data_IF_970943177108
#
_entry.id   IF_970943177108
#
_cell.length_a   1.000
_cell.length_b   1.000
_cell.length_c   1.000
_cell.angle_alpha   90.00
_cell.angle_beta   90.00
_cell.angle_gamma   90.00
#
_symmetry.space_group_name_H-M   'P 1'
#
loop_
_entity.id
_entity.type
_entity.pdbx_description
1 polymer ?
#
# COMPACT_ATOMS: atom_id res chain seq x y z
N UNK A 1 0.46 6.57 -4.89
CA UNK A 1 0.85 6.81 -4.05
C UNK A 1 2.01 5.47 -3.51
N UNK A 2 2.77 6.81 -2.81
CA UNK A 2 4.27 6.22 -2.19
C UNK A 2 3.78 5.11 -1.11
N UNK A 3 4.52 3.71 -1.05
CA UNK A 3 4.71 2.64 0.21
C UNK A 3 6.06 3.23 0.95
N UNK A 4 5.40 3.70 2.35
CA UNK A 4 6.22 3.81 3.43
C UNK A 4 6.30 2.78 3.88
N UNK A 5 8.10 2.20 4.03
CA UNK A 5 8.55 0.83 4.48
C UNK A 5 8.39 1.07 6.12
N UNK A 6 8.12 0.19 6.69
CA UNK A 6 8.58 0.30 7.87
C UNK A 6 9.93 -0.33 8.38
N UNK A 7 10.92 0.64 9.10
CA UNK A 7 11.44 0.20 9.38
C UNK A 7 12.14 -0.47 10.75
N UNK A 8 12.99 -1.54 11.04
CA UNK A 8 12.69 -2.32 12.23
C UNK A 8 11.37 -3.40 12.49
N UNK A 9 11.11 -3.46 11.05
CA UNK A 9 9.80 -4.69 11.00
C UNK A 9 10.47 -5.57 10.11
N UNK A 10 10.76 -7.50 10.85
CA UNK A 10 10.51 -8.49 10.00
C UNK A 10 9.58 -9.44 10.09
N UNK A 11 9.36 -10.04 8.97
CA UNK A 11 8.55 -11.26 9.11
C UNK A 11 8.54 -12.55 8.70
N UNK A 12 9.01 -13.55 9.17
CA UNK A 12 9.43 -15.25 8.38
C UNK A 12 8.09 -16.29 8.17
N UNK A 13 7.65 -16.38 7.75
CA UNK A 13 6.88 -17.58 7.27
C UNK A 13 7.49 -18.64 7.60
N UNK A 14 7.16 -19.44 8.77
CA UNK A 14 7.44 -20.70 9.11
C UNK A 14 6.41 -21.79 8.98
N UNK A 15 6.32 -22.77 8.09
CA UNK A 15 5.54 -23.74 7.84
C UNK A 15 5.80 -24.96 9.40
N UNK A 16 3.93 -25.42 9.33
CA UNK A 16 3.89 -26.27 10.65
C UNK A 16 2.89 -27.41 10.48
N UNK A 17 2.42 -27.86 11.23
CA UNK A 17 1.73 -29.06 10.76
C UNK A 17 0.23 -28.61 10.75
N UNK A 18 -0.07 -27.53 11.15
CA UNK A 18 -1.55 -27.14 11.03
C UNK A 18 -1.53 -25.53 9.93
N UNK A 19 -0.62 -25.73 8.81
CA UNK A 19 -0.57 -24.66 8.39
C UNK A 19 0.75 -23.61 8.24
N UNK A 20 0.51 -22.22 7.98
CA UNK A 20 1.69 -21.30 7.82
C UNK A 20 1.73 -20.42 8.81
N UNK A 21 2.66 -20.30 9.70
CA UNK A 21 2.76 -19.57 10.55
C UNK A 21 3.49 -18.27 9.85
N UNK A 22 3.52 -17.09 10.74
CA UNK A 22 3.82 -15.57 10.74
C UNK A 22 4.99 -15.57 11.76
N UNK A 23 6.33 -15.81 11.97
CA UNK A 23 6.85 -14.79 12.96
C UNK A 23 7.48 -13.42 12.74
N UNK A 24 6.89 -13.01 13.38
CA UNK A 24 6.83 -11.27 13.38
C UNK A 24 7.54 -10.37 14.10
N UNK A 25 8.34 -9.44 14.39
CA UNK A 25 9.04 -9.16 14.93
C UNK A 25 9.06 -7.55 14.70
N UNK A 26 9.02 -6.82 15.60
CA UNK A 26 8.83 -4.97 15.32
C UNK A 26 10.06 -4.53 16.19
N UNK A 27 10.62 -3.73 16.01
CA UNK A 27 10.97 -2.86 16.90
C UNK A 27 10.02 -1.60 17.46
N UNK A 28 10.30 -1.70 18.93
CA UNK A 28 9.00 -0.44 19.51
C UNK A 28 9.53 0.80 19.04
N UNK A 29 10.76 1.07 19.76
CA UNK A 29 11.47 1.90 19.56
C UNK A 29 11.00 2.85 18.11
N UNK A 30 11.17 2.17 16.99
CA UNK A 30 10.87 2.35 15.44
C UNK A 30 9.45 2.42 14.71
N UNK A 31 8.91 1.91 15.49
CA UNK A 31 7.48 0.91 15.65
C UNK A 31 6.88 2.47 15.90
N UNK A 32 7.03 3.40 16.62
CA UNK A 32 6.43 4.48 17.57
C UNK A 32 6.72 5.68 16.68
N UNK A 33 7.33 6.18 15.91
CA UNK A 33 6.96 6.76 14.99
C UNK A 33 6.56 6.84 13.72
N UNK A 34 5.96 5.55 13.72
CA UNK A 34 4.70 5.35 12.61
C UNK A 34 3.21 5.32 13.54
N UNK A 35 3.12 5.60 14.82
CA UNK A 35 1.96 5.79 15.25
C UNK A 35 0.67 6.78 15.05
N UNK A 36 -0.40 6.64 14.77
CA UNK A 36 -1.36 7.71 14.94
C UNK A 36 -1.34 8.16 16.30
N UNK A 37 -1.98 9.50 16.31
CA UNK A 37 -2.82 10.19 17.28
C UNK A 37 -3.16 9.21 18.23
N UNK A 38 -3.76 8.21 18.03
CA UNK A 38 -4.57 7.38 18.84
C UNK A 38 -3.91 6.36 19.26
N UNK A 39 -2.51 6.69 19.13
CA UNK A 39 -1.51 4.89 19.42
C UNK A 39 -1.53 3.92 18.24
N UNK A 40 -2.13 4.05 17.28
CA UNK A 40 -2.16 2.96 16.30
C UNK A 40 -1.66 2.65 15.41
N UNK A 41 -0.12 1.68 15.05
CA UNK A 41 0.31 1.68 13.84
C UNK A 41 -0.20 0.62 12.98
N UNK A 42 -0.98 1.10 11.67
CA UNK A 42 -1.90 0.28 10.89
C UNK A 42 -0.76 0.09 9.48
N UNK A 43 -0.86 -1.47 9.48
CA UNK A 43 0.45 -1.80 8.92
C UNK A 43 -0.21 -2.92 7.65
N UNK A 44 0.01 -2.82 6.46
CA UNK A 44 -0.02 -3.89 5.32
C UNK A 44 1.17 -5.18 5.61
N UNK A 45 0.96 -6.67 6.10
CA UNK A 45 1.51 -7.20 5.18
C UNK A 45 1.71 -7.75 3.48
N UNK A 46 2.96 -8.10 3.25
CA UNK A 46 2.81 -8.64 1.96
C UNK A 46 4.21 -9.45 1.56
N UNK A 47 3.54 -10.25 0.30
CA UNK A 47 4.29 -11.60 0.67
C UNK A 47 5.86 -10.90 -0.22
N UNK A 48 7.08 -11.03 -0.41
CA UNK A 48 8.21 -10.46 -0.83
C UNK A 48 8.36 -11.70 -2.21
N UNK A 49 8.74 -10.76 -2.90
CA UNK A 49 9.18 -11.79 -4.42
C UNK A 49 10.16 -12.85 -4.32
N UNK A 50 11.27 -12.30 -3.76
CA UNK A 50 12.27 -13.20 -3.39
C UNK A 50 12.90 -12.90 -1.91
N UNK A 51 13.13 -14.23 -0.96
CA UNK A 51 13.01 -13.97 0.43
C UNK A 51 14.47 -13.22 0.44
N UNK A 52 14.67 -12.56 1.41
CA UNK A 52 15.45 -11.22 1.79
C UNK A 52 17.13 -12.20 2.41
N UNK A 53 17.41 -10.97 2.48
CA UNK A 53 19.16 -11.62 2.93
C UNK A 53 19.15 -12.55 4.62
N UNK A 54 18.38 -12.07 4.89
CA UNK A 54 18.05 -12.97 6.63
C UNK A 54 16.96 -13.78 6.57
N UNK A 55 16.18 -14.18 5.09
CA UNK A 55 15.37 -15.07 5.20
C UNK A 55 14.16 -14.91 5.41
N UNK A 56 13.81 -13.10 5.52
CA UNK A 56 12.38 -12.63 5.40
C UNK A 56 11.84 -12.99 4.24
N UNK A 57 10.56 -13.41 4.42
CA UNK A 57 9.64 -14.33 3.51
C UNK A 57 8.19 -12.62 3.09
N UNK A 58 8.36 -11.78 4.00
CA UNK A 58 6.99 -11.14 4.09
C UNK A 58 7.82 -9.35 4.14
N UNK A 59 7.23 -8.45 3.46
CA UNK A 59 7.69 -6.76 4.01
C UNK A 59 6.52 -6.48 4.93
N UNK A 60 6.65 -5.23 5.45
CA UNK A 60 5.22 -3.95 6.11
C UNK A 60 5.55 -3.05 5.41
N UNK A 61 4.12 -2.44 4.79
CA UNK A 61 3.97 -1.08 4.31
C UNK A 61 2.64 -0.38 5.33
N UNK A 62 3.38 1.15 5.83
CA UNK A 62 2.41 1.87 6.61
C UNK A 62 0.85 2.00 5.55
N UNK A 63 0.31 1.75 6.53
CA UNK A 63 -1.62 2.19 5.84
C UNK A 63 -1.81 3.31 6.64
N UNK A 64 -1.73 4.04 5.43
CA UNK A 64 -2.17 5.50 5.63
C UNK A 64 -3.62 5.76 5.85
N UNK A 65 -4.78 4.97 5.60
CA UNK A 65 -5.91 4.69 5.64
C UNK A 65 -6.33 5.47 6.28
N UNK A 66 -7.25 6.11 6.71
CA UNK A 66 -7.83 6.60 7.34
C UNK A 66 -9.41 6.87 7.02
N UNK A 67 -10.48 6.07 7.68
CA UNK A 67 -12.27 5.72 6.94
C UNK A 67 -12.28 7.10 6.63
N UNK A 68 -11.86 8.65 7.19
CA UNK A 68 -12.32 9.61 7.64
C UNK A 68 -11.84 10.41 6.35
N UNK A 69 -11.08 10.07 5.83
CA UNK A 69 -10.40 10.75 4.48
C UNK A 69 -11.03 9.63 3.09
N UNK A 70 -11.48 8.90 3.33
CA UNK A 70 -12.20 7.64 2.35
C UNK A 70 -13.34 8.21 1.65
N UNK A 71 -13.85 8.95 2.29
CA UNK A 71 -15.09 9.50 1.29
C UNK A 71 -15.05 10.79 0.49
N UNK A 72 -13.98 11.19 0.32
CA UNK A 72 -13.31 12.32 -0.47
C UNK A 72 -12.87 11.45 -1.88
N UNK A 73 -12.69 10.28 -1.89
CA UNK A 73 -11.72 10.36 -2.88
C UNK A 73 -12.39 9.02 -4.44
N UNK A 74 -13.62 9.44 -4.08
CA UNK A 74 -14.70 8.90 -5.35
C UNK A 74 -15.41 9.85 -6.25
N UNK A 75 -14.17 10.73 -7.00
CA UNK A 75 -14.61 11.73 -7.74
C UNK A 75 -14.29 11.05 -9.16
N UNK A 76 -15.12 10.50 -9.84
CA UNK A 76 -14.71 9.91 -11.54
C UNK A 76 -13.86 11.29 -11.89
N UNK A 77 -12.68 10.22 -12.41
CA UNK A 77 -11.24 11.08 -13.58
C UNK A 77 -12.54 11.61 -14.67
N UNK A 78 -13.32 13.05 -14.92
CA UNK A 78 -13.83 13.95 -16.43
C UNK A 78 -11.99 13.64 -16.81
N UNK A 79 -12.53 12.84 -17.90
CA UNK A 79 -11.04 12.86 -18.77
C UNK A 79 -11.98 14.34 -20.01
N UNK A 80 -11.18 15.17 -19.55
CA UNK A 80 -11.46 16.37 -20.55
C UNK A 80 -10.66 15.79 -21.86
N UNK A 81 -11.66 15.29 -22.99
CA UNK A 81 -11.32 14.81 -24.16
C UNK A 81 -11.45 16.88 -24.82
N UNK A 82 -10.61 17.24 -24.91
CA UNK A 82 -10.40 18.00 -26.07
C UNK A 82 -11.34 17.46 -27.56
N UNK A 83 -12.16 17.46 -27.44
CA UNK A 83 -13.05 17.75 -28.62
C UNK A 83 -12.68 19.13 -29.68
N UNK A 84 -11.31 19.23 -30.00
CA UNK A 84 -11.30 20.17 -30.88
C UNK A 84 -12.58 20.17 -32.18
N UNK A 85 -13.35 21.23 -32.58
CA UNK A 85 -14.18 21.05 -33.46
C UNK A 85 -13.64 20.53 -34.60
N UNK A 86 -14.23 19.10 -35.34
CA UNK A 86 -14.58 18.69 -36.44
C UNK A 86 -15.91 19.58 -37.14
N UNK A 87 -16.03 20.49 -37.49
CA UNK A 87 -17.29 20.94 -38.39
C UNK A 87 -17.33 20.37 -39.71
N UNK A 88 -18.50 19.62 -39.69
CA UNK A 88 -19.10 18.44 -40.51
C UNK A 88 -18.72 19.21 -42.12
N UNK A 89 -18.32 20.80 -42.13
CA UNK A 89 -18.23 21.08 -43.66
C UNK A 89 -17.16 20.59 -43.96
N UNK A 90 -16.16 20.05 -44.09
CA UNK A 90 -14.41 20.29 -44.07
C UNK A 90 -14.45 18.48 -44.62
N UNK A 91 -15.07 17.99 -45.22
CA UNK A 91 -15.27 16.54 -45.99
C UNK A 91 -15.21 16.48 -47.00
N UNK A 92 -14.10 16.20 -47.67
CA UNK A 92 -13.87 16.13 -49.43
C UNK A 92 -15.17 14.76 -49.96
N UNK A 93 -16.04 14.93 -50.84
CA UNK A 93 -16.45 14.03 -51.45
C UNK A 93 -15.76 13.21 -52.30
#
# INVERSE_FOLDING_TARGET
MAKTYIDGASCKAVNGQFGEFFNISFNVEKLQQYANEKGYVNVVMSKRKEPGQYGETHYFTLNEWNPENSQNNSKPSQNKSNSDDISVEDIPF
#
